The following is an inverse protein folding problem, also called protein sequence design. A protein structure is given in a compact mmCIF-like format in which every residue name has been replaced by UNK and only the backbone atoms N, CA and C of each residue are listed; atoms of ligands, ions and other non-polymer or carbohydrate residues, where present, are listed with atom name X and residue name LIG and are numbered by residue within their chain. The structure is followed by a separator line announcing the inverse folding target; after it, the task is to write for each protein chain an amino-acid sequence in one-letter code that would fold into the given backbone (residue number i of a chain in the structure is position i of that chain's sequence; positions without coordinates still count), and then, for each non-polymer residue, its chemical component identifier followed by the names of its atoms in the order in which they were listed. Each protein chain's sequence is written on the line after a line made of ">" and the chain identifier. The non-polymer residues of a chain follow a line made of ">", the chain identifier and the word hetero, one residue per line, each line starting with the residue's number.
data_IF_186687252339
#
_entry.id   IF_186687252339
#
_cell.length_a   1.000
_cell.length_b   1.000
_cell.length_c   1.000
_cell.angle_alpha   90.00
_cell.angle_beta   90.00
_cell.angle_gamma   90.00
#
_symmetry.space_group_name_H-M   'P 1'
#
loop_
_entity.id
_entity.type
_entity.pdbx_description
1 polymer ?
#
# COMPACT_ATOMS: atom_id res chain seq x y z
N UNK A 1 -19.47 -13.04 16.17
CA UNK A 1 -18.56 -12.83 14.71
C UNK A 1 -19.07 -14.10 14.42
N UNK A 2 -19.27 -15.09 14.63
CA UNK A 2 -19.62 -16.47 14.56
C UNK A 2 -20.44 -16.73 13.10
N UNK A 3 -20.84 -15.69 12.62
CA UNK A 3 -21.60 -15.58 11.12
C UNK A 3 -20.59 -14.84 9.96
N UNK A 4 -19.79 -14.26 10.03
CA UNK A 4 -19.27 -13.72 8.94
C UNK A 4 -17.90 -14.63 8.47
N UNK A 5 -17.98 -14.99 7.26
CA UNK A 5 -16.71 -15.04 6.30
C UNK A 5 -15.75 -14.31 5.71
N UNK A 6 -16.77 -13.13 5.69
CA UNK A 6 -15.35 -12.08 5.00
C UNK A 6 -15.02 -10.93 5.94
N UNK A 7 -14.27 -10.22 5.78
CA UNK A 7 -13.94 -8.88 6.74
C UNK A 7 -13.04 -8.56 5.96
N UNK A 8 -13.30 -7.29 5.49
CA UNK A 8 -13.06 -5.65 5.02
C UNK A 8 -11.75 -4.99 6.36
N UNK A 9 -11.01 -4.90 5.86
CA UNK A 9 -10.21 -3.70 6.13
C UNK A 9 -9.35 -2.90 5.74
N UNK A 10 -9.98 -1.39 5.76
CA UNK A 10 -9.07 0.09 5.42
C UNK A 10 -8.41 -0.19 6.48
N UNK A 11 -6.69 0.39 5.82
CA UNK A 11 -5.85 0.17 6.81
C UNK A 11 -5.24 1.31 6.96
N UNK A 12 -4.70 2.30 7.60
CA UNK A 12 -4.29 3.59 8.18
C UNK A 12 -3.18 3.06 9.34
N UNK A 13 -2.80 4.13 9.14
CA UNK A 13 -1.26 4.14 10.28
C UNK A 13 -1.43 3.82 11.45
N UNK A 14 -2.36 3.62 12.30
CA UNK A 14 -3.16 4.11 13.60
C UNK A 14 -5.20 3.90 13.74
N UNK A 15 -5.35 3.53 12.59
CA UNK A 15 -6.88 3.51 12.40
C UNK A 15 -7.49 2.50 11.45
N UNK A 16 -8.06 1.66 12.02
CA UNK A 16 -8.91 0.43 11.14
C UNK A 16 -10.12 0.53 11.12
N UNK A 17 -11.12 0.21 10.03
CA UNK A 17 -12.17 0.81 9.86
C UNK A 17 -12.41 -0.65 8.95
N UNK A 18 -13.26 -1.47 9.73
CA UNK A 18 -13.39 -2.86 9.56
C UNK A 18 -14.95 -2.77 9.20
N UNK A 19 -15.00 -3.55 8.29
CA UNK A 19 -16.55 -4.28 7.84
C UNK A 19 -16.56 -5.62 7.55
N UNK A 20 -17.38 -6.53 8.24
CA UNK A 20 -17.57 -7.79 8.10
C UNK A 20 -19.04 -8.61 7.84
N UNK A 21 -18.95 -9.81 6.77
CA UNK A 21 -20.58 -10.00 6.00
C UNK A 21 -20.34 -11.28 6.15
N UNK A 22 -21.35 -11.67 5.99
CA UNK A 22 -21.31 -13.25 5.98
C UNK A 22 -21.68 -13.70 4.56
N UNK A 23 -21.81 -14.94 4.06
CA UNK A 23 -21.60 -15.75 2.66
C UNK A 23 -22.58 -15.30 1.70
N UNK A 24 -23.63 -14.53 2.37
CA UNK A 24 -24.57 -14.24 1.43
C UNK A 24 -24.67 -12.37 0.93
N UNK A 25 -23.40 -12.12 1.51
CA UNK A 25 -22.95 -10.52 1.72
C UNK A 25 -23.36 -10.07 1.85
N UNK A 26 -24.36 -10.24 3.19
CA UNK A 26 -24.52 -9.16 4.28
C UNK A 26 -23.99 -8.94 5.23
N UNK A 27 -23.89 -7.37 5.05
CA UNK A 27 -22.79 -6.83 6.41
C UNK A 27 -23.35 -6.91 7.92
N UNK A 28 -23.01 -7.75 8.54
CA UNK A 28 -23.47 -7.41 9.78
C UNK A 28 -23.21 -6.50 10.67
N UNK A 29 -21.48 -6.43 10.90
CA UNK A 29 -21.11 -5.34 11.96
C UNK A 29 -20.02 -4.55 10.77
N UNK A 30 -19.52 -3.54 11.19
CA UNK A 30 -18.65 -2.28 10.96
C UNK A 30 -18.04 -1.66 12.28
N UNK A 31 -16.84 -1.71 12.26
CA UNK A 31 -16.21 -0.99 13.52
C UNK A 31 -14.56 -0.40 13.37
N UNK A 32 -15.07 0.75 14.08
CA UNK A 32 -13.52 1.09 13.73
C UNK A 32 -12.86 0.88 15.41
N UNK A 33 -11.21 0.37 14.88
CA UNK A 33 -10.38 0.15 15.45
C UNK A 33 -9.27 1.35 15.59
N UNK A 34 -8.76 2.07 17.04
CA UNK A 34 -7.64 2.89 17.23
C UNK A 34 -6.60 3.06 17.68
N UNK A 35 -5.81 1.34 17.66
CA UNK A 35 -4.56 1.15 18.26
C UNK A 35 -4.34 0.00 16.98
N UNK A 36 -2.90 -0.27 17.16
CA UNK A 36 -2.45 -1.34 16.27
C UNK A 36 -2.43 -2.80 17.39
N UNK A 37 -2.60 -2.57 18.74
CA UNK A 37 -2.61 -3.72 19.80
C UNK A 37 -3.84 -4.62 19.81
N UNK A 38 -4.86 -3.37 19.76
CA UNK A 38 -6.47 -3.59 19.42
C UNK A 38 -6.19 -4.46 18.24
N UNK A 39 -5.75 -3.76 16.89
CA UNK A 39 -6.41 -4.53 15.83
C UNK A 39 -5.53 -5.96 15.92
N UNK A 40 -4.29 -6.34 16.33
CA UNK A 40 -3.62 -7.45 16.44
C UNK A 40 -4.48 -8.60 17.17
N UNK A 41 -5.11 -7.71 18.17
CA UNK A 41 -5.73 -8.63 19.12
C UNK A 41 -7.52 -9.45 18.06
N UNK A 42 -7.86 -8.10 17.73
CA UNK A 42 -8.90 -8.40 16.75
C UNK A 42 -8.64 -9.94 15.89
N UNK A 43 -7.43 -9.48 15.29
CA UNK A 43 -7.02 -10.83 14.35
C UNK A 43 -6.97 -11.83 14.73
N UNK A 44 -6.42 -12.03 16.35
CA UNK A 44 -6.12 -13.23 16.74
C UNK A 44 -7.28 -13.74 17.12
N UNK A 45 -8.39 -13.70 17.57
CA UNK A 45 -9.87 -13.88 17.65
C UNK A 45 -10.84 -13.79 16.72
N UNK A 46 -10.19 -13.57 15.61
CA UNK A 46 -11.17 -14.25 14.21
C UNK A 46 -10.70 -16.00 14.15
N UNK A 47 -12.50 -16.32 13.58
CA UNK A 47 -11.90 -17.76 13.54
C UNK A 47 -11.49 -18.27 12.60
N UNK A 48 -10.71 -19.26 12.34
CA UNK A 48 -9.95 -19.83 11.15
C UNK A 48 -10.73 -19.89 9.42
N UNK A 49 -10.22 -19.79 8.54
CA UNK A 49 -11.05 -20.17 7.64
C UNK A 49 -11.64 -18.33 6.67
N UNK A 50 -11.50 -17.15 7.65
CA UNK A 50 -12.06 -15.92 7.36
C UNK A 50 -11.35 -15.63 6.36
N UNK A 51 -12.06 -15.34 5.12
CA UNK A 51 -11.42 -14.54 4.01
C UNK A 51 -11.21 -12.54 4.42
N UNK A 52 -10.05 -12.57 4.61
CA UNK A 52 -9.49 -10.92 5.20
C UNK A 52 -9.19 -10.15 4.29
N UNK A 53 -9.86 -9.32 3.81
CA UNK A 53 -9.81 -8.44 2.43
C UNK A 53 -9.02 -6.76 3.17
N UNK A 54 -8.30 -6.63 1.87
CA UNK A 54 -7.29 -4.90 2.78
C UNK A 54 -7.25 -4.51 0.83
N UNK A 55 -6.67 -3.21 0.81
CA UNK A 55 -6.85 -3.32 -0.22
C UNK A 55 -4.88 -2.61 -0.50
N UNK A 56 -4.19 -2.60 -1.35
CA UNK A 56 -3.04 -2.49 -1.25
C UNK A 56 -2.44 -1.09 -0.74
N UNK A 57 -1.53 -1.09 0.16
CA UNK A 57 -1.30 -0.18 1.03
C UNK A 57 -0.06 -0.18 1.86
N UNK A 58 0.36 1.06 2.77
CA UNK A 58 1.32 0.51 3.89
C UNK A 58 0.77 -0.64 4.53
N UNK A 59 1.46 -1.42 5.54
CA UNK A 59 1.79 -2.66 6.13
C UNK A 59 0.56 -3.85 5.91
N UNK A 60 -0.16 -4.07 4.53
CA UNK A 60 -0.99 -4.48 4.09
C UNK A 60 -0.39 -5.84 4.21
N UNK A 61 0.83 -6.06 4.02
CA UNK A 61 2.19 -7.20 3.20
C UNK A 61 2.46 -8.06 4.85
N UNK A 62 2.43 -7.25 5.97
CA UNK A 62 3.05 -7.68 7.32
C UNK A 62 1.48 -8.52 7.77
N UNK A 63 0.37 -7.08 7.93
CA UNK A 63 -0.95 -8.06 8.12
C UNK A 63 -1.81 -9.20 7.80
N UNK A 64 -1.20 -9.40 6.03
CA UNK A 64 -1.14 -10.81 5.05
C UNK A 64 -0.30 -11.66 5.39
N UNK A 65 0.78 -11.52 5.59
CA UNK A 65 1.43 -12.73 5.96
C UNK A 65 0.85 -13.53 7.88
N UNK A 66 0.88 -12.13 8.48
CA UNK A 66 0.49 -12.85 10.02
C UNK A 66 -1.59 -13.39 9.74
N UNK A 67 -2.01 -12.97 9.20
CA UNK A 67 -3.21 -13.71 9.00
C UNK A 67 -2.95 -15.26 8.59
N UNK A 68 -2.14 -15.36 7.26
CA UNK A 68 -1.54 -16.57 7.07
C UNK A 68 -0.95 -17.66 7.78
N UNK A 69 -0.15 -17.12 8.64
CA UNK A 69 0.03 -17.68 9.87
C UNK A 69 -0.56 -18.06 10.88
N UNK A 70 -1.91 -17.19 11.13
CA UNK A 70 -3.02 -17.82 11.74
C UNK A 70 -4.07 -19.02 11.24
N UNK A 71 -3.91 -19.51 10.04
CA UNK A 71 -4.35 -20.30 9.27
C UNK A 71 -5.70 -19.27 8.53
N UNK A 72 -6.03 -18.03 8.39
CA UNK A 72 -6.33 -17.05 7.83
C UNK A 72 -6.53 -17.08 6.50
N UNK A 73 -6.99 -16.74 5.50
CA UNK A 73 -6.99 -16.33 4.34
C UNK A 73 -7.07 -14.61 4.05
N UNK A 74 -5.58 -14.65 3.69
CA UNK A 74 -5.53 -12.89 3.11
C UNK A 74 -5.80 -12.63 1.89
N UNK A 75 -6.27 -11.46 1.38
CA UNK A 75 -6.67 -11.39 0.09
C UNK A 75 -6.15 -9.56 0.00
N UNK A 76 -4.90 -9.36 -0.62
CA UNK A 76 -4.79 -7.98 -1.24
C UNK A 76 -5.48 -7.34 -2.27
N UNK A 77 -6.28 -6.52 -2.41
CA UNK A 77 -6.57 -6.25 -3.69
C UNK A 77 -6.07 -5.08 -4.07
N UNK A 78 -5.72 -4.20 -5.26
CA UNK A 78 -5.52 -3.33 -5.90
C UNK A 78 -6.13 -2.20 -5.48
N UNK A 79 -5.68 -1.15 -4.98
CA UNK A 79 -6.50 0.26 -4.32
C UNK A 79 -7.01 1.20 -5.53
N UNK A 80 -6.64 0.69 -6.73
CA UNK A 80 -7.04 1.08 -8.26
C UNK A 80 -8.42 0.82 -8.64
N UNK A 81 -8.56 -0.63 -8.28
CA UNK A 81 -9.69 -1.13 -8.75
C UNK A 81 -10.52 -0.99 -7.49
N UNK A 82 -10.37 -0.81 -6.40
CA UNK A 82 -11.25 -1.00 -5.04
C UNK A 82 -11.50 0.46 -4.96
N UNK A 83 -11.16 1.16 -5.39
CA UNK A 83 -11.58 2.45 -5.78
C UNK A 83 -12.92 2.89 -6.73
N UNK A 84 -12.83 1.78 -7.94
CA UNK A 84 -14.14 1.94 -8.36
C UNK A 84 -15.36 1.09 -7.71
N UNK A 85 -14.95 0.67 -6.86
CA UNK A 85 -16.25 0.14 -6.21
C UNK A 85 -16.73 0.93 -4.54
N UNK A 86 -16.11 1.93 -4.69
CA UNK A 86 -16.56 3.56 -3.84
C UNK A 86 -18.06 3.68 -4.30
N UNK A 87 -18.94 3.82 -3.72
CA UNK A 87 -20.18 4.12 -3.86
C UNK A 87 -19.99 5.55 -2.75
N UNK A 88 -20.80 6.69 -2.73
CA UNK A 88 -21.09 8.03 -2.23
C UNK A 88 -19.60 8.20 -1.15
N UNK A 89 -19.53 9.49 -0.62
CA UNK A 89 -18.45 10.44 -0.60
C UNK A 89 -17.02 9.54 -0.12
N UNK A 90 -16.26 10.07 0.16
CA UNK A 90 -15.01 9.17 0.80
C UNK A 90 -14.72 9.60 2.04
N UNK A 91 -15.03 8.15 2.71
CA UNK A 91 -14.80 7.86 4.28
C UNK A 91 -14.65 6.64 4.52
N UNK A 92 -14.04 6.39 5.66
CA UNK A 92 -12.81 5.15 6.02
C UNK A 92 -14.20 4.13 6.22
N UNK A 93 -15.57 4.10 6.14
CA UNK A 93 -16.62 3.43 6.46
C UNK A 93 -17.20 3.22 4.89
N UNK A 94 -16.98 4.11 3.66
CA UNK A 94 -17.27 3.86 2.86
C UNK A 94 -16.26 3.28 1.71
N UNK A 95 -15.07 3.65 2.06
CA UNK A 95 -13.91 2.53 1.71
C UNK A 95 -13.77 1.07 2.24
N UNK A 96 -14.04 0.77 3.88
CA UNK A 96 -13.90 -0.89 3.85
C UNK A 96 -14.99 -0.90 3.21
N UNK A 97 -16.37 -0.91 3.40
CA UNK A 97 -17.37 -0.97 2.07
C UNK A 97 -16.91 -1.36 1.12
N UNK A 98 -16.26 -0.41 -0.14
CA UNK A 98 -15.54 -0.36 -1.58
C UNK A 98 -14.67 -2.00 -1.21
N UNK A 99 -13.98 -2.55 -0.67
CA UNK A 99 -12.97 -3.76 -0.37
C UNK A 99 -13.81 -4.52 -0.10
N UNK A 100 -15.23 -4.66 0.09
CA UNK A 100 -16.02 -6.01 0.25
C UNK A 100 -16.27 -5.86 -0.72
N UNK A 101 -17.03 -5.08 -1.13
CA UNK A 101 -17.89 -5.13 -3.15
C UNK A 101 -16.94 -5.49 -3.88
N UNK A 102 -15.11 -4.75 -3.88
CA UNK A 102 -14.43 -5.15 -4.76
C UNK A 102 -14.03 -6.73 -4.38
N UNK A 103 -13.69 -7.07 -3.04
CA UNK A 103 -13.70 -8.60 -2.80
C UNK A 103 -14.43 -9.86 -3.33
N UNK A 104 -15.79 -9.26 -3.64
CA UNK A 104 -16.62 -9.92 -4.47
C UNK A 104 -16.56 -9.99 -6.36
N UNK A 105 -16.03 -8.77 -6.59
CA UNK A 105 -15.46 -9.22 -8.17
C UNK A 105 -14.62 -9.90 -8.66
N UNK A 106 -14.90 -11.11 -8.97
CA UNK A 106 -14.15 -12.20 -9.53
C UNK A 106 -13.19 -11.77 -10.57
N UNK A 107 -13.12 -10.66 -11.38
CA UNK A 107 -12.51 -10.27 -12.40
C UNK A 107 -11.12 -9.31 -11.33
N UNK A 108 -11.07 -9.17 -10.25
CA UNK A 108 -10.48 -8.99 -9.62
C UNK A 108 -9.12 -9.88 -8.65
N UNK A 109 -7.87 -10.40 -9.68
CA UNK A 109 -7.12 -10.61 -8.64
C UNK A 109 -6.26 -10.03 -7.80
N UNK A 110 -6.19 -10.97 -6.64
CA UNK A 110 -5.62 -10.67 -5.35
C UNK A 110 -4.10 -10.36 -5.70
N UNK A 111 -3.25 -9.36 -5.04
CA UNK A 111 -2.12 -9.07 -5.40
C UNK A 111 -1.13 -10.14 -4.32
N UNK A 112 -0.63 -11.04 -4.75
CA UNK A 112 0.61 -12.16 -3.93
C UNK A 112 0.83 -11.52 -2.78
N UNK A 113 1.14 -12.01 -1.66
CA UNK A 113 1.59 -11.75 -0.49
C UNK A 113 2.88 -11.94 -0.58
N UNK A 114 4.04 -11.23 -0.82
CA UNK A 114 5.36 -11.31 -0.56
C UNK A 114 6.40 -11.71 0.41
N UNK A 115 7.13 -12.68 0.00
CA UNK A 115 7.99 -13.28 1.66
C UNK A 115 9.01 -11.59 2.06
N UNK A 116 9.13 -12.03 3.51
CA UNK A 116 10.19 -10.90 3.72
C UNK A 116 11.41 -10.57 2.94
N UNK A 117 12.05 -11.84 2.44
CA UNK A 117 12.79 -11.84 1.40
C UNK A 117 12.99 -10.64 -0.27
N UNK A 118 11.28 -10.92 -0.58
CA UNK A 118 11.06 -10.21 -1.38
C UNK A 118 10.82 -8.61 -1.58
N UNK A 119 10.51 -8.41 -0.16
CA UNK A 119 9.70 -7.00 0.30
C UNK A 119 11.34 -6.71 0.52
N UNK A 120 12.07 -7.11 0.97
CA UNK A 120 14.01 -6.37 1.21
C UNK A 120 14.21 -6.06 0.02
N UNK A 121 14.24 -6.63 -0.96
CA UNK A 121 14.58 -7.12 -2.48
C UNK A 121 13.94 -5.86 -2.82
N UNK A 122 12.74 -5.92 -2.85
CA UNK A 122 11.98 -4.54 -3.23
C UNK A 122 12.36 -2.81 -2.57
N UNK A 123 12.60 -3.01 -1.19
CA UNK A 123 13.37 -1.66 -0.44
C UNK A 123 14.03 -1.50 -1.04
N UNK A 124 15.61 -2.52 -1.69
CA UNK A 124 16.31 -1.76 -2.03
C UNK A 124 16.58 -1.01 -3.44
N UNK A 125 15.57 -1.70 -4.46
CA UNK A 125 15.35 -1.77 -5.74
C UNK A 125 14.13 0.18 -5.42
N UNK A 126 13.47 -0.07 -4.25
CA UNK A 126 12.64 1.93 -4.35
C UNK A 126 14.19 2.41 -3.94
N UNK A 127 14.89 1.94 -2.84
CA UNK A 127 15.94 2.71 -2.35
C UNK A 127 16.66 3.54 -3.47
N UNK A 128 17.63 2.71 -4.38
CA UNK A 128 18.15 3.10 -5.79
C UNK A 128 17.04 3.58 -6.57
N UNK A 129 16.40 3.61 -7.25
CA UNK A 129 15.36 4.64 -7.60
C UNK A 129 15.34 5.45 -7.29
N UNK A 130 14.87 6.23 -6.10
CA UNK A 130 14.95 6.87 -5.16
C UNK A 130 16.53 8.16 -5.41
N UNK A 131 17.44 7.38 -5.08
CA UNK A 131 18.77 7.77 -5.24
C UNK A 131 19.16 8.78 -6.83
N UNK A 132 18.72 7.34 -7.93
CA UNK A 132 18.42 7.62 -8.97
C UNK A 132 17.91 9.09 -9.51
N UNK A 133 16.71 8.90 -8.66
CA UNK A 133 15.67 10.54 -9.42
C UNK A 133 16.53 11.56 -8.44
N UNK A 134 16.73 11.42 -7.17
CA UNK A 134 17.54 12.58 -7.01
C UNK A 134 18.73 13.06 -7.47
N UNK A 135 19.63 11.90 -7.90
CA UNK A 135 20.70 12.82 -8.45
C UNK A 135 20.40 13.85 -9.55
N UNK A 136 19.19 12.72 -10.22
CA UNK A 136 18.79 13.38 -11.79
C UNK A 136 18.77 14.60 -11.64
N UNK A 137 17.46 15.46 -10.58
CA UNK A 137 16.96 15.92 -10.01
C UNK A 137 17.95 17.35 -9.94
N UNK A 138 19.18 16.54 -8.96
CA UNK A 138 20.33 17.64 -8.35
C UNK A 138 20.66 18.83 -9.86
N UNK A 139 21.58 17.44 -10.20
CA UNK A 139 22.21 17.25 -11.54
C UNK A 139 21.44 18.77 -13.13
N UNK A 140 19.94 18.29 -12.87
CA UNK A 140 19.37 19.29 -13.72
C UNK A 140 19.15 20.60 -12.94
N UNK A 141 19.03 20.23 -11.47
CA UNK A 141 18.89 22.28 -10.97
C UNK A 141 19.97 22.76 -11.20
N UNK A 142 21.32 22.25 -11.26
CA UNK A 142 22.62 22.74 -11.37
C UNK A 142 22.63 23.00 -12.62
N UNK A 143 22.62 22.68 -13.57
CA UNK A 143 22.46 23.27 -15.06
C UNK A 143 21.39 24.03 -15.20
N UNK A 144 20.24 24.18 -14.91
CA UNK A 144 19.57 25.01 -14.92
C UNK A 144 20.40 26.77 -14.37
N UNK A 145 20.84 26.62 -12.92
CA UNK A 145 21.49 28.11 -12.32
C UNK A 145 22.88 27.97 -13.13
N UNK A 146 23.58 27.27 -13.43
CA UNK A 146 24.61 27.74 -14.64
C UNK A 146 24.10 28.17 -15.79
N UNK A 147 22.97 28.14 -16.14
CA UNK A 147 22.59 29.12 -17.37
C UNK A 147 22.24 30.15 -16.98
N UNK A 148 21.62 30.35 -16.19
CA UNK A 148 21.82 31.82 -15.96
C UNK A 148 22.81 32.49 -15.58
N UNK A 149 24.03 31.95 -15.54
CA UNK A 149 25.35 33.01 -15.94
C UNK A 149 26.17 32.82 -16.66
N UNK A 150 25.30 31.78 -17.92
CA UNK A 150 25.81 31.67 -19.59
C UNK A 150 26.67 31.02 -19.27
N UNK A 151 26.49 29.81 -18.31
CA UNK A 151 27.34 28.61 -18.60
C UNK A 151 26.40 27.20 -18.98
N UNK A 152 26.64 26.97 -20.48
CA UNK A 152 26.01 25.65 -20.91
C UNK A 152 26.64 24.89 -20.22
N UNK A 153 26.04 23.07 -19.92
CA UNK A 153 26.37 22.32 -19.44
C UNK A 153 25.89 21.12 -20.11
N UNK A 154 26.70 20.26 -21.01
CA UNK A 154 25.66 19.09 -21.74
C UNK A 154 24.89 17.99 -20.28
N UNK A 155 24.17 17.11 -21.42
CA UNK A 155 23.54 16.14 -20.45
C UNK A 155 24.39 15.44 -20.03
N UNK A 156 23.96 14.79 -18.80
CA UNK A 156 25.03 13.42 -18.37
C UNK A 156 25.92 14.01 -17.05
N UNK A 157 26.22 13.28 -16.59
CA UNK A 157 26.60 13.48 -15.14
C UNK A 157 28.07 13.74 -15.24
N UNK A 158 28.31 12.94 -16.33
CA UNK A 158 29.84 13.07 -16.52
C UNK A 158 30.41 14.65 -16.98
N UNK A 159 29.32 15.29 -17.32
CA UNK A 159 29.86 16.83 -17.60
C UNK A 159 29.86 17.88 -16.58
N UNK A 160 29.13 17.35 -15.49
CA UNK A 160 29.00 17.82 -14.29
C UNK A 160 30.35 17.59 -13.49
N UNK A 161 30.80 16.44 -13.32
CA UNK A 161 31.84 16.12 -12.61
C UNK A 161 33.26 16.75 -13.36
N UNK A 162 33.33 17.09 -14.26
CA UNK A 162 34.75 17.46 -15.18
C UNK A 162 34.23 18.82 -15.10
N UNK A 163 33.32 19.64 -15.34
CA UNK A 163 33.56 21.15 -15.33
C UNK A 163 33.19 21.70 -14.31
N UNK A 164 32.88 21.36 -13.69
CA UNK A 164 32.18 21.85 -11.81
C UNK A 164 33.62 22.51 -11.50
N UNK A 165 34.50 21.55 -11.16
CA UNK A 165 35.83 21.26 -10.58
C UNK A 165 36.59 22.82 -11.15
N UNK A 166 36.00 23.50 -12.58
CA UNK A 166 36.99 24.08 -12.91
C UNK A 166 36.08 25.60 -13.30
N UNK A 167 35.34 25.33 -12.91
CA UNK A 167 33.88 26.72 -12.81
C UNK A 167 34.48 27.20 -11.32
N UNK A 168 34.50 26.73 -10.27
CA UNK A 168 34.72 26.65 -8.91
C UNK A 168 36.67 27.30 -8.78
#
# INVERSE_FOLDING_TARGET
>A
MSACTTVAVDLAKHVFQLAGEDALGKVHYEQRIKSREAFYEFLRQLPPHVVVLMETGPGAQAWARQLQDQGNLARILPAGLVAKHRSGPKNDRNDALAILRAGRDEKICAVPVKTVAALAMQALHRARQGYVRRRTAVSNQMRGLLLEHGIALAQGDVAISQKIPRIL
#
